data_IF_249249987913
#
_entry.id   IF_249249987913
#
_cell.length_a   1.000
_cell.length_b   1.000
_cell.length_c   1.000
_cell.angle_alpha   90.00
_cell.angle_beta   90.00
_cell.angle_gamma   90.00
#
_symmetry.space_group_name_H-M   'P 1'
#
loop_
_entity.id
_entity.type
_entity.pdbx_description
1 polymer ?
#
# COMPACT_ATOMS: atom_id res chain seq x y z
N UNK A 1 22.43 77.39 60.51
CA UNK A 1 23.84 77.50 60.08
C UNK A 1 22.60 77.01 57.81
N UNK A 2 23.01 78.28 57.09
CA UNK A 2 22.87 77.74 55.91
C UNK A 2 23.73 76.62 55.35
N UNK A 3 23.06 75.21 55.11
CA UNK A 3 24.06 74.58 53.93
C UNK A 3 24.06 74.46 52.81
N UNK A 4 24.94 75.49 52.31
CA UNK A 4 25.61 75.17 50.87
C UNK A 4 25.18 74.00 50.10
N UNK A 5 24.06 73.38 49.35
CA UNK A 5 23.98 72.86 48.11
C UNK A 5 25.25 72.65 47.58
N UNK A 6 26.22 71.72 47.86
CA UNK A 6 27.38 71.50 46.89
C UNK A 6 27.11 70.68 45.36
N UNK A 7 27.52 71.44 44.76
CA UNK A 7 27.20 70.92 43.42
C UNK A 7 28.18 69.39 42.99
N UNK A 8 27.14 68.80 42.69
CA UNK A 8 28.10 66.88 42.13
C UNK A 8 28.95 67.23 41.18
N UNK A 9 29.77 66.77 41.36
CA UNK A 9 31.09 66.81 40.33
C UNK A 9 31.22 65.62 39.56
N UNK A 10 31.23 65.42 38.25
CA UNK A 10 31.22 64.18 38.00
C UNK A 10 32.64 63.84 37.91
N UNK A 11 32.85 62.71 37.83
CA UNK A 11 34.19 61.76 37.86
C UNK A 11 34.38 61.77 35.88
N UNK A 12 35.55 62.61 35.92
CA UNK A 12 35.46 62.22 33.96
C UNK A 12 36.04 61.47 33.63
N UNK A 13 37.09 60.57 34.43
CA UNK A 13 38.39 59.73 33.65
C UNK A 13 37.90 58.31 34.30
N UNK A 14 39.23 57.32 34.26
CA UNK A 14 38.96 55.77 34.03
C UNK A 14 39.21 55.78 36.13
N UNK A 15 38.15 54.97 36.79
CA UNK A 15 37.85 55.05 38.05
C UNK A 15 38.25 53.40 38.29
N UNK A 16 39.09 53.04 39.19
CA UNK A 16 39.48 51.62 39.70
C UNK A 16 38.71 51.38 41.43
N UNK A 17 38.18 50.58 41.41
CA UNK A 17 37.19 50.10 42.55
C UNK A 17 38.11 48.78 43.23
N UNK A 18 39.07 48.84 43.98
CA UNK A 18 39.44 47.41 43.98
C UNK A 18 39.31 45.99 44.76
N UNK A 19 37.64 46.67 45.50
CA UNK A 19 36.93 45.34 45.67
C UNK A 19 35.40 45.65 45.04
N UNK A 20 34.46 45.52 45.94
CA UNK A 20 33.14 45.38 45.17
C UNK A 20 32.34 46.59 45.18
N UNK A 21 31.45 47.40 43.98
CA UNK A 21 30.53 47.95 43.89
C UNK A 21 29.56 47.51 44.54
N UNK A 22 28.78 48.14 45.05
CA UNK A 22 27.30 47.94 45.12
C UNK A 22 26.31 49.24 44.64
N UNK A 23 25.42 49.09 43.75
CA UNK A 23 24.61 50.27 43.19
C UNK A 23 22.84 50.10 43.61
N UNK A 24 22.91 50.79 44.52
CA UNK A 24 21.34 50.53 45.36
C UNK A 24 20.05 50.97 44.38
N UNK A 25 20.37 51.00 42.86
CA UNK A 25 19.31 51.57 41.84
C UNK A 25 20.33 50.99 40.31
N UNK A 26 19.33 51.87 39.61
CA UNK A 26 19.80 51.35 38.58
C UNK A 26 21.50 52.01 37.69
N UNK A 27 22.06 50.89 37.40
CA UNK A 27 23.29 51.18 36.55
C UNK A 27 23.05 51.28 35.24
N UNK A 28 23.51 52.82 34.86
CA UNK A 28 23.58 53.18 33.22
C UNK A 28 24.46 53.05 32.78
N UNK A 29 25.33 52.37 31.73
CA UNK A 29 26.46 52.06 31.03
C UNK A 29 26.31 52.44 29.81
N UNK A 30 26.69 53.58 29.31
CA UNK A 30 26.26 53.50 27.68
C UNK A 30 27.68 52.93 26.59
N UNK A 31 28.89 52.81 27.30
CA UNK A 31 29.48 52.27 26.61
C UNK A 31 29.63 50.52 26.90
N UNK A 32 30.68 49.93 26.23
CA UNK A 32 30.77 48.45 25.98
C UNK A 32 31.18 47.78 27.64
N UNK A 33 30.49 47.15 28.03
CA UNK A 33 31.22 46.21 29.36
C UNK A 33 31.57 44.94 29.39
N UNK A 34 32.26 44.63 29.87
CA UNK A 34 33.14 43.40 30.25
C UNK A 34 33.31 43.04 31.13
N UNK A 35 32.91 41.85 31.87
CA UNK A 35 32.47 40.95 32.93
C UNK A 35 33.61 39.62 32.59
N UNK A 36 34.72 39.10 33.46
CA UNK A 36 35.45 38.19 33.24
C UNK A 36 35.47 36.73 33.93
N UNK A 37 34.24 37.51 34.94
CA UNK A 37 34.10 36.02 35.58
C UNK A 37 32.77 36.05 35.20
N UNK A 38 31.99 34.91 36.47
CA UNK A 38 30.31 34.50 36.12
C UNK A 38 29.52 35.60 36.42
N UNK A 39 28.62 35.70 35.53
CA UNK A 39 27.39 37.02 35.84
C UNK A 39 26.15 36.09 36.00
N UNK A 40 25.51 36.50 37.24
CA UNK A 40 23.66 35.80 37.77
C UNK A 40 23.31 37.12 37.72
N UNK A 41 22.38 36.84 36.92
CA UNK A 41 21.11 37.83 36.50
C UNK A 41 19.90 37.23 37.32
N UNK A 42 18.90 38.00 38.66
CA UNK A 42 17.83 37.47 39.26
C UNK A 42 16.77 37.45 38.15
N UNK A 43 16.45 38.85 37.22
CA UNK A 43 15.89 39.24 36.57
C UNK A 43 16.16 38.82 34.94
N UNK A 44 15.08 39.18 34.00
CA UNK A 44 15.42 38.77 32.66
C UNK A 44 16.39 39.18 32.06
N UNK A 45 17.00 38.86 31.39
CA UNK A 45 18.23 40.08 30.72
C UNK A 45 17.36 40.34 29.02
N UNK A 46 17.39 41.16 28.23
CA UNK A 46 16.98 41.62 27.12
C UNK A 46 18.39 41.87 26.83
N UNK A 47 18.69 41.23 25.20
CA UNK A 47 19.64 41.91 24.30
C UNK A 47 18.87 42.50 23.05
N UNK A 48 19.35 43.52 22.61
CA UNK A 48 19.25 44.55 21.32
C UNK A 48 19.45 43.76 20.36
N UNK A 49 20.60 42.68 20.03
CA UNK A 49 21.62 41.93 19.21
C UNK A 49 21.76 40.83 19.69
N UNK A 50 22.75 40.04 19.04
CA UNK A 50 22.95 38.70 19.36
C UNK A 50 23.46 38.33 20.69
N UNK A 51 23.77 37.55 20.86
CA UNK A 51 24.38 36.43 22.13
C UNK A 51 25.15 35.27 21.53
N UNK A 52 26.59 35.78 21.96
CA UNK A 52 27.75 34.40 21.25
C UNK A 52 27.91 33.96 22.36
N UNK A 53 27.62 32.33 22.70
CA UNK A 53 27.69 30.87 23.31
C UNK A 53 28.79 30.47 23.10
N UNK A 54 30.42 30.49 23.12
CA UNK A 54 31.33 29.51 23.06
C UNK A 54 30.81 28.00 23.74
N UNK A 55 30.55 28.46 25.13
CA UNK A 55 30.46 26.81 25.91
C UNK A 55 28.88 26.68 25.32
N UNK A 56 28.50 25.51 26.52
CA UNK A 56 26.76 25.12 26.30
C UNK A 56 26.15 25.89 26.91
N UNK A 57 24.62 26.00 26.33
CA UNK A 57 23.70 27.00 26.66
C UNK A 57 22.55 25.72 27.31
N UNK A 58 21.97 25.71 28.60
CA UNK A 58 21.23 25.24 29.02
C UNK A 58 20.06 26.26 29.47
N UNK A 59 18.79 25.94 28.48
CA UNK A 59 17.47 26.66 28.58
C UNK A 59 16.72 25.55 29.93
N UNK A 60 16.52 25.71 30.68
CA UNK A 60 15.93 24.80 31.83
C UNK A 60 13.68 25.37 31.04
N UNK A 61 13.81 26.27 31.07
CA UNK A 61 12.52 26.71 30.69
C UNK A 61 12.03 27.04 29.09
N UNK A 62 13.17 26.34 28.86
CA UNK A 62 12.60 26.48 27.10
C UNK A 62 13.11 26.77 25.89
N UNK A 63 13.12 26.71 24.96
CA UNK A 63 13.66 27.40 23.90
C UNK A 63 12.06 28.12 22.98
N UNK A 64 12.17 29.17 22.66
CA UNK A 64 11.34 30.06 21.83
C UNK A 64 12.20 30.54 20.64
N UNK A 65 12.21 30.30 19.06
CA UNK A 65 12.55 31.34 17.96
C UNK A 65 11.24 31.91 17.44
N UNK A 66 11.39 32.65 16.97
CA UNK A 66 10.71 33.66 16.34
C UNK A 66 10.40 33.87 15.01
N UNK A 67 11.81 33.03 14.41
CA UNK A 67 12.68 33.12 13.26
C UNK A 67 13.05 31.95 13.13
N UNK A 68 13.85 31.40 12.06
CA UNK A 68 14.54 30.50 11.80
C UNK A 68 15.75 30.02 12.76
N UNK A 69 16.04 28.86 13.17
CA UNK A 69 17.33 28.38 13.51
C UNK A 69 17.52 27.29 13.07
N UNK A 70 19.11 26.95 13.07
CA UNK A 70 19.86 25.91 12.13
C UNK A 70 20.59 25.15 13.50
N UNK A 71 20.28 23.99 13.28
CA UNK A 71 21.27 23.46 14.31
C UNK A 71 22.16 22.37 13.43
N UNK A 72 23.91 22.27 13.85
CA UNK A 72 24.80 22.20 12.79
C UNK A 72 25.06 20.56 12.68
N UNK A 73 24.98 20.52 14.35
CA UNK A 73 25.05 18.85 14.68
C UNK A 73 23.65 17.93 14.67
N UNK A 74 23.89 17.37 15.67
CA UNK A 74 22.28 16.37 15.90
C UNK A 74 21.74 16.51 16.67
N UNK A 75 20.33 16.44 16.74
CA UNK A 75 19.33 17.16 17.38
C UNK A 75 18.29 15.76 17.97
N UNK A 76 18.82 15.63 19.25
CA UNK A 76 18.13 14.64 20.12
C UNK A 76 16.58 15.39 20.39
N UNK A 77 15.57 14.95 20.34
CA UNK A 77 14.20 15.14 20.70
C UNK A 77 13.36 13.77 21.93
N UNK A 78 13.99 14.57 23.07
CA UNK A 78 13.34 13.12 23.83
C UNK A 78 11.97 12.60 23.87
N UNK A 79 10.73 13.57 23.20
CA UNK A 79 9.55 13.34 22.85
C UNK A 79 8.91 13.98 21.76
N UNK A 80 7.76 14.05 21.00
CA UNK A 80 7.42 14.42 20.17
C UNK A 80 7.77 15.38 18.99
N UNK A 81 8.51 15.16 17.94
CA UNK A 81 8.67 16.50 17.09
C UNK A 81 7.43 16.53 16.26
N UNK A 82 6.61 18.27 16.19
CA UNK A 82 5.69 18.72 16.12
C UNK A 82 6.01 19.67 14.95
N UNK A 83 6.37 19.39 13.85
CA UNK A 83 6.35 20.26 12.51
C UNK A 83 4.77 20.79 11.97
N UNK A 84 3.97 22.15 12.24
CA UNK A 84 3.32 22.48 11.84
C UNK A 84 3.06 22.91 9.94
N UNK A 85 4.53 22.50 9.60
CA UNK A 85 4.13 22.79 8.38
C UNK A 85 5.00 21.32 7.51
N UNK A 86 6.23 21.77 6.42
CA UNK A 86 6.35 20.60 5.79
C UNK A 86 7.47 20.04 6.93
N UNK A 87 7.95 18.78 7.12
CA UNK A 87 9.13 18.28 7.52
C UNK A 87 9.68 17.45 6.26
N UNK A 88 11.00 17.35 6.10
CA UNK A 88 12.01 17.18 5.13
C UNK A 88 13.37 16.48 5.47
N UNK A 89 13.17 15.79 4.94
CA UNK A 89 14.50 14.71 5.63
C UNK A 89 15.55 14.61 4.10
N UNK A 90 16.85 14.94 4.83
CA UNK A 90 17.85 14.52 3.44
C UNK A 90 18.02 13.32 3.20
N UNK A 91 18.17 12.21 4.43
CA UNK A 91 18.41 11.27 4.38
C UNK A 91 17.01 9.93 4.82
N UNK A 92 17.52 9.31 5.25
CA UNK A 92 16.90 7.77 6.15
C UNK A 92 15.96 8.26 7.20
N UNK A 93 14.68 8.38 7.07
CA UNK A 93 13.81 8.29 8.42
C UNK A 93 13.71 6.86 8.46
N UNK A 94 14.32 6.97 9.99
CA UNK A 94 14.86 5.37 10.66
C UNK A 94 14.12 5.14 11.99
N UNK A 95 13.21 4.30 12.15
CA UNK A 95 12.66 4.28 13.75
C UNK A 95 13.99 3.76 14.69
N UNK A 96 14.42 3.89 15.98
CA UNK A 96 14.92 3.34 17.12
C UNK A 96 14.85 2.20 17.73
N UNK A 97 14.11 1.40 17.12
CA UNK A 97 14.22 0.07 16.88
C UNK A 97 13.32 -0.71 15.91
N UNK A 98 14.30 -2.14 15.63
CA UNK A 98 13.10 -3.32 14.52
C UNK A 98 11.29 -3.24 15.20
N UNK A 99 10.70 -3.25 14.22
CA UNK A 99 9.31 -3.89 14.46
C UNK A 99 8.30 -2.84 16.03
N UNK A 100 9.19 -2.05 16.03
CA UNK A 100 8.10 -1.59 17.28
C UNK A 100 8.01 -0.01 17.07
N UNK A 101 8.21 0.63 15.71
CA UNK A 101 8.01 1.80 15.26
C UNK A 101 6.83 1.48 14.02
N UNK A 102 5.48 2.63 14.41
CA UNK A 102 5.06 2.70 12.99
C UNK A 102 5.13 4.19 12.39
N UNK A 103 4.43 4.79 11.08
CA UNK A 103 4.86 5.09 10.29
C UNK A 103 2.82 5.92 10.69
N UNK A 104 3.00 7.04 11.39
CA UNK A 104 1.46 7.65 12.02
C UNK A 104 1.07 6.37 12.61
N UNK A 105 -0.74 6.43 12.95
CA UNK A 105 -1.18 5.68 13.97
C UNK A 105 -3.09 6.05 13.19
N UNK A 106 -3.61 4.72 14.07
CA UNK A 106 -5.02 5.18 13.40
C UNK A 106 -5.86 6.23 14.09
N UNK A 107 -6.02 6.95 12.93
CA UNK A 107 -7.03 8.47 13.44
C UNK A 107 -5.75 9.57 13.35
N UNK A 108 -4.76 8.81 12.53
CA UNK A 108 -3.87 10.23 12.28
C UNK A 108 -2.62 9.51 11.17
N UNK A 109 -3.36 8.65 10.43
CA UNK A 109 -2.48 8.40 9.44
C UNK A 109 -2.21 8.87 8.58
N UNK A 110 -0.82 8.73 7.50
CA UNK A 110 -0.73 9.10 5.87
C UNK A 110 -1.39 8.71 5.67
N UNK A 111 -2.43 10.10 4.42
CA UNK A 111 -3.40 9.99 3.48
C UNK A 111 -2.92 8.82 2.38
N UNK A 112 -1.27 9.14 1.98
CA UNK A 112 -0.50 8.77 0.73
C UNK A 112 0.80 8.34 1.00
N UNK A 113 1.40 7.46 0.39
CA UNK A 113 2.70 6.98 0.21
C UNK A 113 3.03 7.38 -1.49
N UNK A 114 3.41 8.42 -1.58
CA UNK A 114 4.44 8.07 -2.72
C UNK A 114 5.86 7.74 -2.71
N UNK A 115 6.05 7.05 -3.81
CA UNK A 115 7.43 6.47 -3.89
C UNK A 115 7.50 6.65 -5.56
N UNK A 116 8.90 6.89 -5.67
CA UNK A 116 9.28 7.20 -6.83
C UNK A 116 10.27 5.72 -7.10
N UNK A 117 10.44 4.96 -6.08
CA UNK A 117 11.23 3.41 -6.21
C UNK A 117 10.20 2.48 -5.69
N UNK A 118 10.70 1.90 -4.81
CA UNK A 118 9.99 0.49 -4.39
C UNK A 118 9.47 0.65 -2.86
N UNK A 119 8.47 -0.22 -2.69
CA UNK A 119 7.83 0.07 -1.58
C UNK A 119 7.91 -1.60 -1.17
N UNK A 120 9.15 -1.70 -0.04
CA UNK A 120 8.81 -3.30 0.50
C UNK A 120 7.90 -3.35 1.78
N UNK A 121 7.36 -4.38 1.73
CA UNK A 121 6.13 -4.61 2.73
C UNK A 121 6.04 -6.04 3.00
N UNK A 122 5.99 -6.64 4.17
CA UNK A 122 5.69 -7.57 4.36
C UNK A 122 3.92 -8.18 4.04
N UNK A 123 3.36 -7.32 4.45
CA UNK A 123 2.05 -7.34 4.75
C UNK A 123 1.33 -6.16 4.31
N UNK A 124 0.51 -6.11 3.15
CA UNK A 124 -0.33 -4.91 2.60
C UNK A 124 -1.98 -4.98 3.45
N UNK A 125 -2.46 -4.15 3.88
CA UNK A 125 -3.85 -5.08 4.44
C UNK A 125 -4.60 -3.49 3.50
N UNK A 126 -5.30 -4.39 2.76
CA UNK A 126 -6.34 -3.08 2.36
C UNK A 126 -7.99 -3.81 2.87
N UNK A 127 -9.15 -2.57 2.89
CA UNK A 127 -10.33 -2.75 3.02
C UNK A 127 -10.87 -3.55 2.05
N UNK A 128 -11.80 -4.52 2.07
CA UNK A 128 -12.79 -5.09 1.36
C UNK A 128 -13.33 -3.91 0.07
N UNK A 129 -12.97 -4.90 -1.02
CA UNK A 129 -13.60 -4.13 -2.44
C UNK A 129 -14.95 -4.36 -3.23
N UNK A 130 -15.00 -3.75 -4.60
CA UNK A 130 -16.15 -4.38 -5.02
C UNK A 130 -15.76 -3.95 -6.56
N UNK A 131 -16.42 -4.42 -7.45
CA UNK A 131 -15.74 -4.89 -8.59
C UNK A 131 -15.72 -3.17 -9.14
N UNK A 132 -16.47 -2.66 -9.40
CA UNK A 132 -16.77 -1.22 -9.40
C UNK A 132 -15.63 -0.26 -8.87
N UNK A 133 -15.33 -0.81 -7.22
CA UNK A 133 -14.28 -0.08 -6.54
C UNK A 133 -13.02 -0.93 -6.09
N UNK A 134 -12.90 -1.36 -6.77
CA UNK A 134 -11.29 -2.52 -6.00
C UNK A 134 -10.82 -2.15 -4.35
N UNK A 135 -10.00 -3.08 -4.11
CA UNK A 135 -9.18 -2.14 -2.80
C UNK A 135 -7.73 -2.09 -3.17
N UNK A 136 -7.24 -2.32 -4.46
CA UNK A 136 -6.18 -1.45 -5.29
C UNK A 136 -6.51 -1.71 -6.29
N UNK A 137 -6.48 -0.55 -7.05
CA UNK A 137 -6.81 -0.15 -8.20
C UNK A 137 -5.78 1.10 -8.84
N UNK A 138 -6.16 1.80 -9.91
CA UNK A 138 -5.20 2.13 -10.65
C UNK A 138 -5.50 3.96 -10.84
N UNK A 139 -5.00 4.47 -10.96
CA UNK A 139 -5.04 6.29 -11.12
C UNK A 139 -5.72 6.58 -12.81
N UNK A 140 -6.90 7.14 -12.27
CA UNK A 140 -7.59 7.05 -13.65
C UNK A 140 -8.33 6.14 -13.92
N UNK A 141 -8.50 4.88 -13.56
CA UNK A 141 -9.34 3.52 -13.61
C UNK A 141 -9.54 3.18 -12.78
N UNK A 142 -10.58 3.26 -11.67
CA UNK A 142 -11.22 3.03 -10.47
C UNK A 142 -11.57 1.71 -10.06
N UNK A 143 -12.79 0.97 -11.47
CA UNK A 143 -12.93 -0.30 -11.61
C UNK A 143 -12.22 -1.07 -12.22
N UNK A 144 -10.90 -1.30 -12.98
CA UNK A 144 -9.81 -2.31 -12.75
C UNK A 144 -8.97 -2.45 -10.90
N UNK A 145 -8.88 -3.37 -10.86
CA UNK A 145 -8.02 -4.11 -9.94
C UNK A 145 -8.20 -5.30 -9.08
N UNK A 146 -7.42 -5.42 -7.69
CA UNK A 146 -7.82 -6.39 -6.78
C UNK A 146 -8.37 -5.98 -5.64
N UNK A 147 -9.31 -7.28 -5.51
CA UNK A 147 -10.16 -7.07 -4.10
C UNK A 147 -10.57 -8.16 -3.50
N UNK A 148 -10.95 -7.80 -2.25
CA UNK A 148 -11.91 -9.01 -1.36
C UNK A 148 -13.13 -8.61 -1.31
N UNK A 149 -14.34 -9.48 -1.30
CA UNK A 149 -15.63 -8.52 -1.64
C UNK A 149 -16.09 -8.59 0.16
N UNK A 150 -16.78 -7.83 0.68
CA UNK A 150 -17.20 -7.66 1.94
C UNK A 150 -18.16 -9.56 2.46
N UNK A 151 -18.07 -9.30 3.45
CA UNK A 151 -18.41 -11.11 4.25
C UNK A 151 -20.08 -11.94 3.61
N UNK A 152 -20.25 -11.19 3.04
CA UNK A 152 -21.74 -11.23 2.46
C UNK A 152 -21.79 -12.47 1.35
N UNK A 153 -20.97 -13.24 1.20
CA UNK A 153 -20.98 -14.56 0.39
C UNK A 153 -19.91 -14.85 -0.57
N UNK A 154 -19.25 -14.24 -1.11
CA UNK A 154 -17.77 -14.75 -2.07
C UNK A 154 -16.74 -14.66 -0.63
N UNK A 155 -16.02 -16.05 -0.48
CA UNK A 155 -14.83 -15.83 0.51
C UNK A 155 -13.94 -16.19 -0.76
N UNK A 156 -12.74 -15.02 -1.02
CA UNK A 156 -11.83 -15.19 -2.48
C UNK A 156 -11.39 -13.73 -2.34
N UNK A 157 -10.44 -13.99 -3.49
CA UNK A 157 -9.96 -12.77 -3.95
C UNK A 157 -10.09 -12.79 -5.39
N UNK A 158 -10.46 -11.58 -6.10
CA UNK A 158 -11.01 -11.19 -7.17
C UNK A 158 -10.56 -10.12 -8.14
N UNK A 159 -9.56 -10.49 -9.26
CA UNK A 159 -9.53 -9.95 -9.98
C UNK A 159 -10.71 -8.75 -10.97
N UNK A 160 -10.92 -7.34 -10.62
CA UNK A 160 -11.95 -6.72 -11.57
C UNK A 160 -11.43 -6.40 -12.82
N UNK A 161 -12.38 -5.74 -13.78
CA UNK A 161 -11.51 -4.99 -15.18
C UNK A 161 -12.43 -4.29 -15.60
N UNK A 162 -12.73 -3.39 -15.44
CA UNK A 162 -13.65 -2.24 -16.25
C UNK A 162 -15.20 -2.79 -15.68
N UNK A 163 -15.30 -3.01 -14.15
CA UNK A 163 -16.42 -3.00 -12.93
C UNK A 163 -16.84 -4.83 -13.46
N UNK A 164 -16.15 -5.26 -14.17
CA UNK A 164 -16.83 -6.71 -14.21
C UNK A 164 -15.77 -7.93 -13.35
N UNK A 165 -16.03 -9.04 -12.88
CA UNK A 165 -15.12 -10.05 -12.14
C UNK A 165 -14.72 -11.15 -13.53
N UNK A 166 -13.29 -10.92 -13.17
CA UNK A 166 -12.26 -11.37 -14.85
C UNK A 166 -11.72 -12.67 -14.25
N UNK A 167 -11.70 -12.66 -12.82
CA UNK A 167 -10.82 -14.31 -11.87
C UNK A 167 -11.13 -13.75 -10.56
N UNK A 168 -11.96 -15.25 -10.27
CA UNK A 168 -12.07 -15.02 -8.60
C UNK A 168 -11.60 -16.63 -8.03
N UNK A 169 -11.10 -16.49 -6.89
CA UNK A 169 -10.46 -17.55 -6.11
C UNK A 169 -11.06 -17.71 -5.03
N UNK A 170 -11.78 -19.01 -4.94
CA UNK A 170 -12.35 -18.94 -3.19
C UNK A 170 -11.17 -20.09 -2.42
N UNK A 171 -12.36 -20.23 -1.25
CA UNK A 171 -11.04 -21.02 -0.42
C UNK A 171 -12.08 -22.36 -0.59
N UNK A 172 -12.71 -22.57 -1.31
CA UNK A 172 -13.98 -23.86 -1.34
C UNK A 172 -13.43 -24.57 -2.49
N UNK A 173 -13.07 -24.49 -3.49
CA UNK A 173 -12.91 -24.59 -4.98
C UNK A 173 -11.76 -24.98 -6.33
N UNK A 174 -11.43 -25.45 -6.54
CA UNK A 174 -10.85 -25.51 -7.94
C UNK A 174 -11.29 -24.41 -8.64
N UNK A 175 -10.34 -23.37 -9.44
CA UNK A 175 -11.21 -22.51 -10.03
C UNK A 175 -12.07 -22.74 -10.77
N UNK A 176 -13.23 -22.02 -9.97
CA UNK A 176 -14.46 -21.96 -10.76
C UNK A 176 -14.75 -21.67 -11.99
N UNK A 177 -14.90 -22.33 -12.91
CA UNK A 177 -15.81 -21.53 -13.76
C UNK A 177 -17.20 -21.32 -12.88
N UNK A 178 -17.56 -20.42 -12.17
CA UNK A 178 -18.52 -19.71 -11.52
C UNK A 178 -19.85 -20.42 -11.06
N UNK A 179 -20.35 -20.82 -10.68
CA UNK A 179 -21.66 -21.72 -9.92
C UNK A 179 -22.01 -19.74 -10.19
N UNK A 180 -22.62 -19.00 -10.49
CA UNK A 180 -23.31 -17.88 -10.54
C UNK A 180 -24.57 -17.89 -11.52
N UNK A 181 -25.07 -17.20 -11.82
CA UNK A 181 -26.60 -17.23 -12.62
C UNK A 181 -26.17 -16.24 -13.43
N UNK A 182 -24.98 -15.90 -13.55
CA UNK A 182 -24.56 -15.37 -14.84
C UNK A 182 -23.29 -15.91 -15.02
N UNK A 183 -22.30 -16.47 -16.19
CA UNK A 183 -21.75 -17.60 -16.26
C UNK A 183 -20.33 -16.96 -15.69
N UNK A 184 -19.29 -16.99 -14.94
CA UNK A 184 -17.93 -16.45 -14.80
C UNK A 184 -17.20 -17.66 -15.52
N UNK A 185 -16.87 -17.12 -16.90
CA UNK A 185 -15.89 -17.55 -17.91
C UNK A 185 -14.40 -17.50 -17.04
N UNK A 186 -13.56 -19.00 -16.84
CA UNK A 186 -12.29 -18.67 -16.64
C UNK A 186 -11.61 -18.79 -18.22
N UNK A 187 -11.53 -17.35 -18.81
CA UNK A 187 -10.68 -17.44 -19.95
C UNK A 187 -9.38 -17.60 -20.09
N UNK A 188 -8.77 -18.87 -20.52
CA UNK A 188 -7.77 -19.49 -20.29
C UNK A 188 -6.67 -18.69 -21.52
N UNK A 189 -7.21 -18.01 -22.31
CA UNK A 189 -6.45 -16.72 -22.97
C UNK A 189 -6.80 -16.78 -23.95
N UNK A 190 -7.46 -15.25 -24.22
CA UNK A 190 -7.25 -14.80 -26.44
C UNK A 190 -6.08 -13.95 -26.58
N UNK A 191 -5.47 -14.81 -27.37
CA UNK A 191 -3.92 -14.68 -28.17
C UNK A 191 -4.55 -13.38 -29.63
N UNK A 192 -4.51 -12.26 -29.34
CA UNK A 192 -5.09 -11.19 -30.08
C UNK A 192 -3.95 -11.42 -31.31
N UNK A 193 -4.62 -11.40 -32.41
CA UNK A 193 -3.58 -11.18 -33.67
C UNK A 193 -5.10 -10.75 -34.50
N UNK A 194 -5.21 -9.07 -34.47
CA UNK A 194 -6.28 -8.91 -35.47
C UNK A 194 -7.92 -8.78 -35.01
N UNK A 195 -8.53 -7.65 -35.03
CA UNK A 195 -9.74 -7.33 -34.87
C UNK A 195 -10.91 -8.24 -35.63
N UNK A 196 -10.61 -9.13 -36.81
CA UNK A 196 -11.42 -9.57 -37.63
C UNK A 196 -11.43 -11.60 -37.65
N UNK A 197 -10.41 -12.20 -36.59
CA UNK A 197 -10.36 -13.21 -36.64
C UNK A 197 -10.99 -14.17 -35.47
N UNK A 198 -12.24 -14.65 -34.97
CA UNK A 198 -12.59 -15.57 -34.23
C UNK A 198 -11.72 -16.71 -34.06
N UNK A 199 -10.46 -16.47 -33.02
CA UNK A 199 -9.72 -17.39 -32.46
C UNK A 199 -10.52 -18.84 -31.78
N UNK A 200 -9.62 -19.92 -31.96
CA UNK A 200 -10.39 -21.25 -32.30
C UNK A 200 -10.53 -21.58 -31.10
N UNK A 201 -10.52 -20.73 -29.97
CA UNK A 201 -10.72 -21.32 -28.41
C UNK A 201 -11.91 -20.84 -27.93
N UNK A 202 -13.30 -20.62 -28.32
CA UNK A 202 -14.59 -20.12 -27.96
C UNK A 202 -14.84 -20.86 -26.91
N UNK A 203 -14.71 -20.57 -25.43
CA UNK A 203 -15.28 -20.94 -24.31
C UNK A 203 -15.29 -22.42 -23.84
N UNK A 204 -14.28 -22.65 -22.76
CA UNK A 204 -14.73 -24.36 -22.50
C UNK A 204 -15.54 -24.04 -21.28
N UNK A 205 -16.78 -24.27 -21.35
CA UNK A 205 -18.20 -24.24 -20.33
C UNK A 205 -18.00 -26.10 -19.89
N UNK A 206 -17.71 -25.55 -18.68
CA UNK A 206 -18.25 -26.51 -17.48
C UNK A 206 -19.01 -26.87 -16.13
N UNK A 207 -20.26 -27.73 -16.61
CA UNK A 207 -20.81 -27.47 -15.20
C UNK A 207 -20.85 -28.22 -13.88
N UNK A 208 -19.26 -28.82 -14.17
CA UNK A 208 -18.53 -28.47 -13.23
C UNK A 208 -17.09 -28.92 -13.38
N UNK A 209 -16.40 -29.27 -12.58
CA UNK A 209 -14.32 -28.99 -13.14
C UNK A 209 -14.22 -29.88 -14.43
N UNK A 210 -13.39 -28.93 -14.70
CA UNK A 210 -13.10 -29.36 -16.37
C UNK A 210 -11.77 -29.73 -15.99
N UNK A 211 -10.86 -30.75 -16.33
CA UNK A 211 -9.79 -31.11 -16.25
C UNK A 211 -9.13 -31.59 -17.45
N UNK A 212 -8.35 -30.47 -17.59
CA UNK A 212 -7.36 -30.87 -18.96
C UNK A 212 -5.49 -30.96 -18.43
N UNK A 213 -5.43 -31.90 -18.69
CA UNK A 213 -4.37 -32.46 -18.51
C UNK A 213 -3.12 -33.03 -19.65
N UNK A 214 -2.22 -31.42 -19.37
CA UNK A 214 -1.21 -32.01 -20.80
C UNK A 214 -0.17 -32.35 -20.17
N UNK A 215 0.53 -33.59 -20.71
CA UNK A 215 1.93 -34.01 -20.47
C UNK A 215 2.65 -33.44 -21.32
N UNK A 216 4.06 -33.16 -20.95
CA UNK A 216 5.17 -32.44 -21.26
C UNK A 216 6.29 -33.61 -20.81
N UNK A 217 7.05 -34.30 -21.83
CA UNK A 217 8.26 -34.62 -22.32
C UNK A 217 8.47 -35.79 -22.73
N UNK A 218 9.02 -35.87 -23.97
CA UNK A 218 9.26 -37.27 -24.89
C UNK A 218 7.71 -37.32 -25.36
N UNK A 219 8.05 -37.91 -26.87
CA UNK A 219 6.98 -37.57 -28.06
C UNK A 219 5.98 -39.36 -27.76
N UNK A 220 5.72 -39.48 -27.07
CA UNK A 220 5.18 -40.78 -26.78
C UNK A 220 3.70 -40.79 -25.38
N UNK A 221 3.53 -39.72 -24.84
CA UNK A 221 2.19 -39.23 -24.08
C UNK A 221 0.76 -38.96 -24.74
N UNK A 222 0.09 -39.88 -24.59
CA UNK A 222 -1.52 -39.30 -24.94
C UNK A 222 -1.72 -38.17 -24.43
N UNK A 223 -2.01 -37.30 -25.17
CA UNK A 223 -3.24 -36.25 -24.16
C UNK A 223 -4.70 -37.09 -23.87
N UNK A 224 -4.96 -37.50 -23.10
CA UNK A 224 -6.06 -37.76 -22.58
C UNK A 224 -7.19 -36.54 -21.72
N UNK A 225 -8.40 -36.77 -22.57
CA UNK A 225 -9.54 -36.04 -22.04
C UNK A 225 -10.22 -36.83 -21.36
N UNK A 226 -10.58 -36.40 -19.63
CA UNK A 226 -11.07 -37.43 -18.77
C UNK A 226 -12.44 -36.92 -18.37
N UNK A 227 -13.65 -37.55 -19.49
CA UNK A 227 -15.21 -37.12 -19.27
C UNK A 227 -15.57 -38.18 -18.36
N UNK A 228 -15.73 -37.41 -17.19
CA UNK A 228 -16.76 -38.27 -16.24
C UNK A 228 -18.09 -37.94 -16.45
N UNK A 229 -18.95 -38.99 -16.54
CA UNK A 229 -20.32 -39.17 -16.74
C UNK A 229 -21.20 -38.66 -15.46
N UNK A 230 -21.69 -37.52 -14.58
CA UNK A 230 -22.59 -37.56 -14.05
C UNK A 230 -23.77 -38.73 -13.50
N UNK A 231 -23.65 -39.66 -14.46
CA UNK A 231 -24.52 -40.46 -14.09
C UNK A 231 -23.93 -42.23 -14.09
N UNK A 232 -23.76 -42.95 -13.43
CA UNK A 232 -22.72 -44.66 -13.79
C UNK A 232 -23.24 -45.62 -14.90
N UNK A 233 -24.38 -44.98 -15.22
CA UNK A 233 -25.34 -45.69 -16.29
C UNK A 233 -25.09 -45.52 -17.60
N UNK A 234 -25.04 -43.85 -17.64
CA UNK A 234 -24.50 -43.50 -19.10
C UNK A 234 -23.32 -43.21 -19.54
N UNK A 235 -22.65 -43.61 -20.24
CA UNK A 235 -21.45 -42.99 -20.64
C UNK A 235 -20.78 -41.59 -21.27
N UNK A 236 -19.78 -41.17 -21.41
CA UNK A 236 -19.87 -40.06 -21.43
C UNK A 236 -19.81 -39.45 -23.49
N UNK A 237 -19.99 -38.30 -24.02
CA UNK A 237 -19.95 -38.01 -25.39
C UNK A 237 -19.26 -36.97 -25.67
N UNK A 238 -18.25 -37.08 -26.60
CA UNK A 238 -17.58 -35.59 -27.25
C UNK A 238 -18.22 -35.85 -28.92
N UNK A 239 -18.71 -34.35 -28.82
CA UNK A 239 -19.49 -33.69 -30.08
C UNK A 239 -18.86 -32.90 -30.51
N UNK A 240 -18.88 -33.22 -32.22
CA UNK A 240 -18.21 -32.39 -33.09
C UNK A 240 -19.21 -31.90 -34.15
N UNK A 241 -19.43 -30.34 -33.92
CA UNK A 241 -20.26 -30.09 -34.88
C UNK A 241 -19.47 -29.94 -35.87
N UNK A 242 -20.15 -29.97 -37.51
CA UNK A 242 -19.63 -29.25 -38.71
C UNK A 242 -20.04 -28.10 -38.77
N UNK A 243 -18.40 -27.24 -39.44
CA UNK A 243 -18.65 -25.95 -39.81
C UNK A 243 -20.47 -24.92 -40.28
N UNK A 244 -21.26 -26.19 -40.82
CA UNK A 244 -22.51 -25.47 -41.38
C UNK A 244 -23.55 -25.43 -39.79
N UNK A 245 -23.19 -25.95 -38.85
CA UNK A 245 -24.09 -25.96 -37.82
C UNK A 245 -25.16 -26.52 -37.47
N UNK A 246 -25.43 -27.63 -38.49
CA UNK A 246 -26.49 -28.48 -38.61
C UNK A 246 -26.09 -30.00 -38.79
N UNK A 247 -24.89 -30.22 -38.56
CA UNK A 247 -24.88 -32.03 -38.23
C UNK A 247 -23.93 -32.01 -37.29
N UNK A 248 -23.91 -32.74 -36.81
CA UNK A 248 -23.20 -33.12 -35.26
C UNK A 248 -22.73 -34.67 -35.28
N UNK A 249 -21.76 -35.19 -34.98
CA UNK A 249 -21.33 -36.60 -34.76
C UNK A 249 -20.71 -36.35 -33.23
N UNK A 250 -21.53 -37.47 -32.67
CA UNK A 250 -21.17 -37.68 -31.06
C UNK A 250 -20.01 -39.08 -31.27
N UNK A 251 -19.06 -39.12 -30.31
CA UNK A 251 -18.21 -39.74 -30.02
C UNK A 251 -17.95 -40.84 -28.55
N UNK A 252 -19.19 -41.80 -28.53
CA UNK A 252 -19.61 -41.84 -26.82
C UNK A 252 -18.28 -42.81 -26.39
N UNK A 253 -18.01 -42.76 -25.19
CA UNK A 253 -17.45 -43.60 -24.46
C UNK A 253 -17.74 -44.06 -23.20
N UNK A 254 -18.50 -45.43 -23.12
CA UNK A 254 -18.83 -46.40 -21.71
C UNK A 254 -19.66 -47.28 -22.23
N UNK A 255 -21.06 -47.92 -21.11
CA UNK A 255 -22.24 -48.37 -21.95
C UNK A 255 -23.32 -47.49 -22.84
N UNK A 256 -23.12 -47.98 -24.22
CA UNK A 256 -24.11 -47.26 -25.43
C UNK A 256 -25.71 -48.39 -24.50
N UNK A 257 -25.78 -47.65 -23.64
CA UNK A 257 -27.60 -47.82 -23.56
C UNK A 257 -28.66 -46.81 -24.49
N UNK A 258 -28.36 -46.13 -25.20
CA UNK A 258 -28.86 -45.57 -26.32
C UNK A 258 -29.49 -46.39 -27.45
N UNK A 259 -28.26 -47.24 -28.01
CA UNK A 259 -28.66 -47.94 -29.38
C UNK A 259 -29.01 -49.34 -28.84
N UNK A 260 -28.79 -49.53 -27.42
CA UNK A 260 -29.35 -51.15 -27.44
C UNK A 260 -27.91 -51.60 -27.35
N UNK A 261 -26.59 -51.65 -27.43
CA UNK A 261 -25.73 -52.32 -26.94
C UNK A 261 -25.05 -52.41 -25.65
N UNK A 262 -24.79 -53.73 -25.70
CA UNK A 262 -24.66 -54.69 -24.18
C UNK A 262 -23.67 -53.89 -23.48
N UNK A 263 -23.27 -53.97 -22.49
CA UNK A 263 -22.40 -53.48 -21.43
C UNK A 263 -20.80 -54.21 -22.01
N UNK A 264 -20.07 -53.10 -23.41
CA UNK A 264 -18.84 -53.41 -23.56
C UNK A 264 -18.20 -52.08 -23.66
N UNK A 265 -17.27 -51.39 -23.65
CA UNK A 265 -16.45 -50.41 -23.82
C UNK A 265 -16.76 -50.02 -25.29
N UNK A 266 -17.17 -49.75 -25.99
CA UNK A 266 -17.32 -49.92 -27.65
C UNK A 266 -17.08 -48.21 -27.97
N UNK A 267 -16.04 -47.71 -28.97
CA UNK A 267 -16.25 -46.66 -29.55
C UNK A 267 -17.20 -46.77 -30.79
N UNK A 268 -18.35 -46.11 -30.51
CA UNK A 268 -19.52 -46.03 -31.45
C UNK A 268 -19.56 -44.41 -31.57
N UNK A 269 -19.68 -44.26 -33.21
CA UNK A 269 -20.19 -43.16 -33.51
C UNK A 269 -21.38 -42.96 -34.35
N UNK A 270 -22.07 -42.29 -34.05
CA UNK A 270 -23.94 -41.89 -34.49
C UNK A 270 -23.50 -39.93 -34.67
N UNK A 271 -24.84 -39.92 -35.80
CA UNK A 271 -25.12 -38.84 -35.83
C UNK A 271 -26.30 -38.16 -34.62
N UNK A 272 -25.95 -37.04 -34.29
CA UNK A 272 -26.29 -36.72 -33.06
C UNK A 272 -27.36 -35.03 -33.34
N UNK A 273 -28.47 -35.05 -32.56
CA UNK A 273 -29.30 -33.68 -32.75
C UNK A 273 -27.75 -32.49 -32.28
N UNK A 274 -27.15 -31.51 -32.62
CA UNK A 274 -26.39 -30.84 -32.25
C UNK A 274 -27.10 -29.67 -30.67
N UNK A 275 -26.31 -29.74 -30.31
CA UNK A 275 -26.32 -29.00 -28.98
C UNK A 275 -26.28 -27.40 -29.18
N UNK A 276 -27.67 -26.88 -28.60
CA UNK A 276 -28.11 -25.47 -28.68
C UNK A 276 -26.83 -24.69 -28.10
#
# INVERSE_FOLDING_TARGET
MSMALLPLSPVLGASTVGNNVSVGGTLAVTGATTLTGATTLAGAATLSSTLGVTGLSTLTGGFISSASSSISGGLNVNGNFNASGTSRFGANLLSGTNDNSDLGTFGSAFSDVYSSGTIFSNVILANDGSMTAPAYSWIGDSDTGLFRPSAGGATGFILAVNGLSQLAISASSTIPAGRGTTGYSVNLGQYYNSLTDRGPFGDIYSSSSLFAASSTLSNTGTSTLFLDSANSARGGQIVFKAANGTSCMALYFGVDTINGGGAGLGLATSTVTCPK
#
